data_IF_595151691929
#
_entry.id   IF_595151691929
#
_cell.length_a   1.000
_cell.length_b   1.000
_cell.length_c   1.000
_cell.angle_alpha   90.00
_cell.angle_beta   90.00
_cell.angle_gamma   90.00
#
_symmetry.space_group_name_H-M   'P 1'
#
loop_
_entity.id
_entity.type
_entity.pdbx_description
1 polymer ?
#
# COMPACT_ATOMS: atom_id res chain seq x y z
N UNK A 1 5.64 101.79 -12.71
CA UNK A 1 6.92 101.45 -11.94
C UNK A 1 6.57 100.76 -10.45
N UNK A 2 7.21 99.34 -10.23
CA UNK A 2 8.51 99.28 -10.80
C UNK A 2 8.21 97.50 -10.89
N UNK A 3 8.13 96.56 -11.79
CA UNK A 3 9.76 95.46 -12.19
C UNK A 3 10.21 94.31 -10.82
N UNK A 4 9.54 93.68 -11.33
CA UNK A 4 10.64 92.79 -10.89
C UNK A 4 10.47 91.22 -11.36
N UNK A 5 11.45 90.68 -12.73
CA UNK A 5 11.34 89.39 -13.41
C UNK A 5 12.82 88.83 -12.99
N UNK A 6 12.33 87.56 -13.10
CA UNK A 6 13.67 86.44 -12.96
C UNK A 6 14.39 85.82 -11.53
N UNK A 7 14.63 85.05 -11.33
CA UNK A 7 14.66 83.59 -12.86
C UNK A 7 13.82 82.31 -12.31
N UNK A 8 14.02 81.75 -13.12
CA UNK A 8 13.41 80.60 -13.33
C UNK A 8 14.75 79.34 -13.21
N UNK A 9 14.35 79.19 -11.43
CA UNK A 9 15.60 77.91 -10.64
C UNK A 9 14.92 76.70 -12.00
N UNK A 10 15.80 76.57 -12.89
CA UNK A 10 16.38 74.61 -13.36
C UNK A 10 16.73 74.28 -12.47
N UNK A 11 15.67 72.96 -11.45
CA UNK A 11 17.03 72.26 -10.96
C UNK A 11 16.99 71.12 -11.89
N UNK A 12 17.80 70.76 -12.54
CA UNK A 12 18.05 69.50 -13.65
C UNK A 12 17.27 68.71 -13.24
N UNK A 13 15.97 68.25 -13.61
CA UNK A 13 15.29 67.11 -14.01
C UNK A 13 16.81 66.18 -14.63
N UNK A 14 17.47 65.77 -13.58
CA UNK A 14 18.77 64.70 -14.22
C UNK A 14 17.83 63.53 -14.81
N UNK A 15 16.91 63.84 -16.03
CA UNK A 15 16.01 62.62 -16.88
C UNK A 15 17.56 61.20 -17.30
N UNK A 16 16.88 60.63 -16.30
CA UNK A 16 17.75 59.45 -15.71
C UNK A 16 17.31 58.96 -17.62
N UNK A 17 17.80 59.06 -18.44
CA UNK A 17 18.02 58.02 -19.53
C UNK A 17 17.48 57.18 -19.75
N UNK A 18 16.40 56.88 -20.57
CA UNK A 18 15.39 55.46 -21.07
C UNK A 18 16.61 54.42 -20.59
N UNK A 19 17.98 54.59 -21.37
CA UNK A 19 18.76 53.43 -21.11
C UNK A 19 19.20 53.21 -20.12
N UNK A 20 19.50 54.26 -19.03
CA UNK A 20 19.67 54.07 -17.52
C UNK A 20 18.58 53.16 -16.78
N UNK A 21 17.16 53.65 -17.52
CA UNK A 21 16.31 53.20 -16.59
C UNK A 21 16.34 51.65 -17.32
N UNK A 22 16.26 51.34 -18.43
CA UNK A 22 16.46 49.72 -19.26
C UNK A 22 17.29 49.04 -17.93
N UNK A 23 18.73 49.45 -18.33
CA UNK A 23 19.79 49.25 -17.90
C UNK A 23 19.32 48.36 -15.96
N UNK A 24 18.95 49.31 -15.36
CA UNK A 24 18.20 48.92 -14.38
C UNK A 24 17.45 48.58 -14.01
N UNK A 25 16.42 48.11 -15.04
CA UNK A 25 15.55 47.06 -14.66
C UNK A 25 15.86 45.64 -15.14
N UNK A 26 17.03 45.77 -16.37
CA UNK A 26 17.52 44.43 -16.56
C UNK A 26 18.48 43.83 -15.38
N UNK A 27 18.98 44.47 -15.16
CA UNK A 27 20.09 43.70 -13.92
C UNK A 27 19.15 43.53 -12.76
N UNK A 28 17.78 43.81 -12.58
CA UNK A 28 16.40 43.25 -11.18
C UNK A 28 15.74 42.38 -11.95
N UNK A 29 15.55 42.25 -13.36
CA UNK A 29 15.20 40.82 -13.93
C UNK A 29 15.86 39.66 -13.68
N UNK A 30 17.10 40.20 -14.10
CA UNK A 30 18.02 38.44 -14.29
C UNK A 30 18.41 37.85 -12.55
N UNK A 31 18.13 39.22 -11.59
CA UNK A 31 18.33 38.95 -10.22
C UNK A 31 16.96 37.44 -9.62
N UNK A 32 15.69 38.55 -10.07
CA UNK A 32 14.38 38.25 -9.49
C UNK A 32 14.27 36.58 -10.39
N UNK A 33 14.72 36.35 -11.93
CA UNK A 33 14.38 35.30 -12.47
C UNK A 33 15.78 34.32 -11.59
N UNK A 34 16.96 34.34 -11.24
CA UNK A 34 17.17 33.34 -10.73
C UNK A 34 17.10 33.32 -8.68
N UNK A 35 16.45 34.35 -8.33
CA UNK A 35 15.64 33.67 -6.81
C UNK A 35 14.32 32.40 -7.58
N UNK A 36 13.60 32.96 -8.67
CA UNK A 36 12.35 32.80 -8.77
C UNK A 36 12.76 30.61 -9.50
N UNK A 37 13.90 30.60 -10.06
CA UNK A 37 14.09 29.42 -10.41
C UNK A 37 15.15 28.41 -9.23
N UNK A 38 15.52 29.21 -8.26
CA UNK A 38 16.03 28.46 -7.09
C UNK A 38 14.66 28.16 -6.03
N UNK A 39 13.92 28.73 -5.98
CA UNK A 39 12.81 28.89 -5.34
C UNK A 39 11.50 27.34 -5.82
N UNK A 40 11.46 27.50 -7.31
CA UNK A 40 10.96 26.46 -8.10
C UNK A 40 11.52 25.08 -7.85
N UNK A 41 13.34 25.18 -7.57
CA UNK A 41 13.63 23.87 -7.75
C UNK A 41 13.42 23.75 -6.04
N UNK A 42 13.28 24.40 -4.93
CA UNK A 42 13.38 24.38 -3.41
C UNK A 42 12.17 23.64 -3.46
N UNK A 43 10.96 23.97 -4.52
CA UNK A 43 9.78 23.53 -3.86
C UNK A 43 9.25 22.30 -4.77
N UNK A 44 10.03 22.01 -5.88
CA UNK A 44 9.74 20.18 -6.11
C UNK A 44 10.67 19.83 -5.68
N UNK A 45 11.94 20.17 -4.82
CA UNK A 45 12.71 18.86 -4.36
C UNK A 45 11.99 18.91 -3.04
N UNK A 46 11.56 20.04 -2.48
CA UNK A 46 10.31 19.78 -1.10
C UNK A 46 8.89 19.06 -0.94
N UNK A 47 8.62 19.16 -2.16
CA UNK A 47 7.54 18.53 -2.75
C UNK A 47 8.00 16.77 -3.11
N UNK A 48 8.81 16.74 -3.82
CA UNK A 48 9.21 15.22 -4.02
C UNK A 48 9.78 14.21 -2.76
N UNK A 49 10.09 15.37 -1.28
CA UNK A 49 10.82 14.68 -0.46
C UNK A 49 9.91 13.93 0.67
N UNK A 50 8.89 14.83 0.45
CA UNK A 50 8.01 14.15 1.78
C UNK A 50 7.07 13.01 1.05
N UNK A 51 7.25 12.29 0.20
CA UNK A 51 6.81 10.97 -0.12
C UNK A 51 7.29 9.99 0.04
N UNK A 52 8.75 9.58 1.02
CA UNK A 52 9.47 8.55 1.46
C UNK A 52 8.94 8.36 2.87
N UNK A 53 7.75 8.46 3.16
CA UNK A 53 7.06 8.03 4.99
C UNK A 53 6.81 6.90 4.18
N UNK A 54 7.47 5.50 4.69
CA UNK A 54 6.35 4.36 4.42
C UNK A 54 5.06 4.65 5.66
N UNK A 55 4.26 4.79 5.09
CA UNK A 55 3.29 4.32 5.74
C UNK A 55 2.88 2.94 6.39
N UNK A 56 3.11 2.88 7.45
CA UNK A 56 2.80 1.44 8.25
C UNK A 56 1.56 0.71 7.93
N UNK A 57 0.61 0.56 6.99
CA UNK A 57 -0.43 0.17 6.71
C UNK A 57 -0.82 0.44 4.99
N UNK A 58 -0.75 -0.44 4.03
CA UNK A 58 -1.21 -0.54 3.07
C UNK A 58 -2.44 -0.59 2.91
N UNK A 59 -3.53 0.00 2.54
CA UNK A 59 -4.84 -0.61 2.19
C UNK A 59 -4.65 -0.17 0.55
N UNK A 60 -5.75 -1.26 0.21
CA UNK A 60 -6.00 -1.86 -1.63
C UNK A 60 -7.24 -2.68 -1.29
N UNK A 61 -8.06 -2.81 -2.36
CA UNK A 61 -9.14 -3.51 -2.37
C UNK A 61 -8.46 -4.88 -3.13
N UNK A 62 -7.53 -4.96 -3.95
CA UNK A 62 -6.38 -5.80 -4.57
C UNK A 62 -5.46 -5.61 -4.86
N UNK A 63 -4.04 -6.49 -3.76
CA UNK A 63 -3.00 -6.33 -4.46
C UNK A 63 -2.78 -7.24 -5.24
N UNK A 64 -1.67 -7.14 -6.59
CA UNK A 64 -0.88 -8.17 -7.41
C UNK A 64 0.40 -7.58 -7.37
N UNK A 65 1.18 -8.78 -6.72
CA UNK A 65 2.36 -8.87 -7.37
C UNK A 65 2.62 -9.32 -8.84
N UNK A 66 3.11 -8.41 -9.44
CA UNK A 66 3.52 -8.99 -11.12
C UNK A 66 4.97 -8.90 -11.15
N UNK A 67 5.22 -10.43 -11.97
CA UNK A 67 6.23 -10.80 -12.14
C UNK A 67 6.72 -10.83 -13.65
N UNK A 68 7.83 -11.13 -14.19
CA UNK A 68 8.26 -11.34 -15.77
C UNK A 68 6.79 -11.47 -16.91
N UNK A 69 7.02 -10.50 -17.30
CA UNK A 69 6.24 -10.75 -18.53
C UNK A 69 4.65 -10.26 -18.27
N UNK A 70 4.35 -9.18 -17.34
CA UNK A 70 2.94 -8.52 -16.82
C UNK A 70 1.82 -9.63 -16.29
N UNK A 71 2.79 -11.21 -15.78
CA UNK A 71 2.53 -11.93 -14.97
C UNK A 71 2.12 -11.79 -13.80
N UNK A 72 1.03 -12.46 -13.12
CA UNK A 72 0.28 -12.26 -12.07
C UNK A 72 1.12 -13.42 -11.12
N UNK A 73 1.55 -13.36 -9.95
CA UNK A 73 2.74 -14.11 -9.64
C UNK A 73 1.85 -14.25 -8.26
N UNK A 74 1.42 -12.98 -7.25
CA UNK A 74 0.51 -13.43 -5.68
C UNK A 74 -0.48 -12.29 -6.22
N UNK A 75 -1.91 -12.92 -5.83
CA UNK A 75 -2.88 -12.37 -5.70
C UNK A 75 -3.32 -12.39 -4.30
N UNK A 76 -3.57 -10.96 -3.71
CA UNK A 76 -4.28 -10.93 -2.25
C UNK A 76 -5.76 -10.09 -2.81
N UNK A 77 -6.82 -10.55 -2.46
CA UNK A 77 -8.26 -10.03 -2.95
C UNK A 77 -9.01 -10.98 -2.12
N UNK A 78 -10.51 -10.24 -2.20
CA UNK A 78 -11.59 -10.68 -1.83
C UNK A 78 -12.28 -11.61 -2.85
N UNK A 79 -12.62 -13.02 -2.06
CA UNK A 79 -13.58 -14.17 -3.32
C UNK A 79 -15.11 -13.71 -3.38
N UNK A 80 -16.13 -14.58 -4.23
CA UNK A 80 -17.25 -13.81 -4.33
C UNK A 80 -17.92 -13.34 -3.25
N UNK A 81 -17.63 -14.37 -2.29
CA UNK A 81 -18.52 -13.93 -0.78
C UNK A 81 -17.86 -12.85 0.19
N UNK A 82 -16.90 -12.51 -0.24
CA UNK A 82 -16.60 -11.29 0.65
C UNK A 82 -15.19 -11.63 1.53
N UNK A 83 -14.75 -12.91 1.06
CA UNK A 83 -13.68 -13.89 1.90
C UNK A 83 -12.36 -12.93 1.56
N UNK A 84 -11.39 -13.28 2.49
CA UNK A 84 -9.91 -13.00 1.88
C UNK A 84 -9.45 -13.89 1.28
N UNK A 85 -8.68 -13.78 0.66
CA UNK A 85 -8.09 -14.76 -0.29
C UNK A 85 -6.82 -14.34 -0.80
N UNK A 86 -5.79 -14.97 -0.75
CA UNK A 86 -4.30 -15.26 -1.25
C UNK A 86 -3.86 -16.22 -1.82
N UNK A 87 -3.91 -16.15 -3.00
CA UNK A 87 -3.33 -16.75 -4.12
C UNK A 87 -2.13 -16.91 -4.76
N UNK A 88 -1.68 -17.68 -5.12
CA UNK A 88 0.08 -17.73 -5.85
C UNK A 88 0.15 -18.29 -7.05
N UNK A 89 0.82 -18.31 -8.48
CA UNK A 89 0.65 -18.66 -9.62
C UNK A 89 2.16 -18.95 -10.04
N UNK A 90 1.96 -20.10 -10.77
CA UNK A 90 3.17 -20.94 -11.79
C UNK A 90 3.29 -19.60 -12.66
N UNK A 91 4.26 -19.60 -13.67
CA UNK A 91 4.59 -18.78 -14.70
C UNK A 91 3.65 -19.08 -15.42
N UNK A 92 2.85 -20.52 -15.56
CA UNK A 92 2.12 -20.51 -16.65
C UNK A 92 0.55 -20.17 -16.25
N UNK A 93 0.59 -19.20 -15.14
CA UNK A 93 -0.41 -18.35 -14.46
C UNK A 93 -1.37 -19.49 -13.64
N UNK A 94 -0.91 -20.84 -13.74
CA UNK A 94 -1.97 -22.01 -13.54
C UNK A 94 -1.72 -21.92 -11.65
N UNK A 95 -2.86 -21.45 -10.62
CA UNK A 95 -3.25 -21.25 -9.33
C UNK A 95 -1.99 -22.66 -8.70
N UNK A 96 -1.02 -22.22 -7.68
CA UNK A 96 -0.44 -23.14 -7.24
C UNK A 96 -0.83 -23.30 -5.50
N UNK A 97 -1.00 -22.01 -4.97
CA UNK A 97 -1.32 -22.16 -3.58
C UNK A 97 -2.38 -20.88 -3.60
N UNK A 98 -3.61 -21.13 -2.88
CA UNK A 98 -4.51 -20.48 -2.32
C UNK A 98 -4.84 -20.67 -0.55
N UNK A 99 -4.55 -19.67 -0.01
CA UNK A 99 -5.02 -19.32 1.25
C UNK A 99 -6.13 -18.49 1.10
N UNK A 100 -7.34 -18.91 1.99
CA UNK A 100 -8.89 -18.17 2.33
C UNK A 100 -9.13 -18.32 3.39
N UNK A 101 -10.30 -17.58 3.97
CA UNK A 101 -11.19 -17.63 4.95
C UNK A 101 -12.53 -17.54 4.93
N UNK A 102 -13.01 -18.26 5.85
CA UNK A 102 -14.75 -18.10 5.50
C UNK A 102 -15.00 -17.93 6.81
N UNK A 103 -16.60 -17.43 7.33
CA UNK A 103 -17.07 -17.23 8.59
C UNK A 103 -16.98 -18.69 9.24
N UNK A 104 -16.52 -19.95 8.35
CA UNK A 104 -16.21 -21.32 9.03
C UNK A 104 -14.96 -21.30 9.76
N UNK A 105 -13.92 -20.75 9.12
CA UNK A 105 -12.96 -21.16 9.21
C UNK A 105 -11.97 -20.80 8.20
N UNK A 106 -10.86 -21.28 8.22
CA UNK A 106 -9.73 -21.47 7.55
C UNK A 106 -9.32 -22.11 6.57
N UNK A 107 -8.71 -22.00 5.24
CA UNK A 107 -8.39 -22.99 3.97
C UNK A 107 -7.03 -22.68 3.70
N UNK A 108 -6.26 -23.26 3.53
CA UNK A 108 -5.44 -23.69 2.63
C UNK A 108 -4.72 -24.86 1.56
N UNK A 109 -4.61 -24.72 0.46
CA UNK A 109 -4.73 -25.72 -0.72
C UNK A 109 -2.99 -25.60 -0.98
N UNK A 110 -2.37 -26.53 -1.73
CA UNK A 110 -1.94 -26.63 -2.60
C UNK A 110 -2.45 -27.29 -3.73
N UNK A 111 -1.64 -26.88 -4.94
CA UNK A 111 -2.33 -26.96 -6.28
C UNK A 111 -1.22 -27.84 -6.85
N UNK A 112 -1.60 -28.99 -7.65
CA UNK A 112 -0.85 -29.35 -8.89
C UNK A 112 -0.54 -28.55 -9.99
N UNK A 113 0.05 -28.92 -11.19
CA UNK A 113 -0.22 -27.93 -12.43
C UNK A 113 -1.66 -28.12 -13.32
N UNK A 114 -1.91 -29.69 -12.99
CA UNK A 114 -3.92 -29.58 -13.48
C UNK A 114 -4.60 -28.90 -12.71
N UNK A 115 -4.14 -28.22 -11.47
CA UNK A 115 -5.34 -27.44 -11.30
C UNK A 115 -6.24 -28.06 -9.89
N UNK A 116 -5.72 -29.37 -9.33
CA UNK A 116 -6.03 -30.10 -8.25
C UNK A 116 -5.64 -30.03 -7.34
N UNK A 117 -6.31 -29.87 -6.10
CA UNK A 117 -5.72 -29.33 -4.66
C UNK A 117 -5.48 -31.28 -4.05
N UNK A 118 -3.68 -31.10 -3.90
CA UNK A 118 -3.05 -32.14 -3.60
C UNK A 118 -2.80 -32.17 -2.16
N UNK A 119 -2.72 -30.90 -1.24
CA UNK A 119 -2.52 -31.27 -0.02
C UNK A 119 -3.61 -30.11 0.54
N UNK A 120 -4.45 -30.33 1.36
CA UNK A 120 -5.40 -29.25 2.19
C UNK A 120 -5.05 -29.39 3.41
N UNK A 121 -5.11 -27.72 4.02
CA UNK A 121 -4.96 -27.61 5.65
C UNK A 121 -6.60 -27.18 5.65
N UNK A 122 -7.39 -27.77 6.56
CA UNK A 122 -8.98 -26.78 6.98
C UNK A 122 -8.80 -26.32 8.70
N UNK A 123 -9.51 -25.64 8.94
CA UNK A 123 -10.29 -25.42 10.08
C UNK A 123 -11.88 -25.21 10.17
N UNK A 124 -12.37 -25.57 10.90
CA UNK A 124 -13.85 -25.44 11.19
C UNK A 124 -14.01 -24.66 12.22
N UNK A 125 -15.39 -23.87 12.84
CA UNK A 125 -16.06 -23.84 13.99
C UNK A 125 -16.14 -24.47 15.13
N UNK A 126 -16.35 -25.65 15.46
CA UNK A 126 -16.03 -26.58 16.67
C UNK A 126 -14.44 -27.28 16.94
N UNK A 127 -13.55 -26.22 16.97
CA UNK A 127 -12.46 -25.95 17.17
C UNK A 127 -11.42 -27.40 16.52
N UNK A 128 -11.96 -27.77 15.50
CA UNK A 128 -11.19 -28.86 14.72
C UNK A 128 -10.15 -28.36 13.43
N UNK A 129 -9.50 -28.90 13.28
CA UNK A 129 -8.60 -28.68 12.35
C UNK A 129 -8.33 -30.14 11.90
N UNK A 130 -7.89 -30.13 10.13
CA UNK A 130 -7.70 -31.15 9.67
C UNK A 130 -6.50 -30.43 8.82
N UNK A 131 -5.98 -31.82 8.27
CA UNK A 131 -4.67 -31.76 7.36
C UNK A 131 -5.09 -32.95 6.36
N UNK A 132 -4.96 -32.71 4.91
CA UNK A 132 -5.15 -34.21 4.20
C UNK A 132 -4.42 -33.67 2.71
N UNK A 133 -3.87 -35.04 2.14
CA UNK A 133 -3.62 -35.53 0.95
C UNK A 133 -4.37 -36.17 0.17
N UNK A 134 -4.46 -35.74 -0.90
CA UNK A 134 -5.57 -36.27 -1.99
C UNK A 134 -4.87 -36.47 -3.16
N UNK A 135 -5.34 -37.50 -3.94
CA UNK A 135 -4.67 -37.71 -4.84
C UNK A 135 -5.57 -37.00 -6.30
N UNK A 136 -5.65 -37.31 -7.58
CA UNK A 136 -6.21 -36.08 -8.36
C UNK A 136 -7.38 -36.74 -8.73
N UNK A 137 -7.87 -37.66 -8.44
CA UNK A 137 -9.31 -38.07 -8.47
C UNK A 137 -9.88 -36.90 -7.06
N UNK A 138 -9.16 -36.51 -6.20
CA UNK A 138 -10.05 -35.71 -5.00
C UNK A 138 -10.11 -36.84 -3.94
N UNK A 139 -9.57 -38.12 -3.76
CA UNK A 139 -9.59 -39.20 -2.59
C UNK A 139 -8.93 -39.04 -1.76
N UNK A 140 -9.14 -38.39 -0.61
CA UNK A 140 -8.32 -38.50 0.31
C UNK A 140 -7.31 -39.79 0.79
N UNK A 141 -5.85 -39.72 0.29
CA UNK A 141 -5.14 -40.79 0.85
C UNK A 141 -4.66 -40.91 2.25
N UNK A 142 -4.30 -39.62 3.27
CA UNK A 142 -3.71 -39.42 4.27
C UNK A 142 -4.89 -38.59 4.48
N UNK A 143 -5.03 -38.28 6.10
CA UNK A 143 -5.41 -37.37 7.00
C UNK A 143 -4.72 -37.15 8.65
N UNK A 144 -5.03 -36.15 8.72
CA UNK A 144 -4.78 -35.45 10.23
C UNK A 144 -6.15 -35.18 10.46
N UNK A 145 -6.70 -35.08 11.64
CA UNK A 145 -8.10 -34.38 12.45
C UNK A 145 -7.43 -34.22 13.69
N UNK A 146 -8.09 -32.99 14.14
CA UNK A 146 -8.13 -32.60 15.41
C UNK A 146 -9.25 -32.43 16.06
N UNK A 147 -9.60 -33.35 17.07
CA UNK A 147 -10.37 -33.60 17.92
C UNK A 147 -10.91 -32.44 19.09
N UNK A 148 -12.30 -32.29 18.92
CA UNK A 148 -12.54 -31.00 19.66
C UNK A 148 -11.99 -31.61 21.08
N UNK A 149 -11.03 -30.62 22.39
CA UNK A 149 -10.98 -30.80 23.61
C UNK A 149 -12.78 -30.74 24.34
N UNK A 150 -12.83 -32.27 24.93
CA UNK A 150 -13.67 -32.31 25.88
C UNK A 150 -13.54 -31.15 27.02
N UNK A 151 -14.44 -30.18 27.03
CA UNK A 151 -14.90 -29.51 28.50
C UNK A 151 -14.05 -30.31 29.86
N UNK A 152 -13.01 -29.88 30.36
CA UNK A 152 -12.33 -30.25 31.35
C UNK A 152 -13.66 -30.42 32.60
N UNK A 153 -14.65 -31.25 32.43
CA UNK A 153 -15.43 -31.44 34.11
C UNK A 153 -14.40 -31.86 34.86
N UNK A 154 -14.67 -30.56 36.29
CA UNK A 154 -13.79 -31.48 37.08
C UNK A 154 -14.69 -32.23 37.80
N UNK A 155 -13.99 -33.14 38.40
CA UNK A 155 -14.65 -33.72 39.63
C UNK A 155 -15.04 -33.39 40.88
N UNK A 156 -16.08 -33.20 40.53
CA UNK A 156 -17.22 -32.59 42.32
C UNK A 156 -16.94 -33.85 43.03
N UNK A 157 -15.46 -33.16 43.86
CA UNK A 157 -15.60 -33.98 45.05
C UNK A 157 -16.38 -34.82 45.92
N UNK A 158 -17.31 -35.89 45.77
CA UNK A 158 -17.86 -36.49 46.79
C UNK A 158 -17.25 -36.58 47.89
N UNK A 159 -17.25 -35.64 49.20
CA UNK A 159 -17.07 -35.75 50.47
C UNK A 159 -17.26 -37.05 50.81
N UNK A 160 -17.15 -38.27 51.70
CA UNK A 160 -17.56 -39.25 52.19
C UNK A 160 -17.89 -38.80 53.63
N UNK A 161 -19.71 -38.48 53.72
CA UNK A 161 -20.13 -38.39 55.50
C UNK A 161 -19.44 -39.52 56.31
N UNK A 162 -19.07 -39.26 57.13
CA UNK A 162 -18.31 -40.54 58.04
C UNK A 162 -19.58 -40.12 59.09
N UNK A 163 -20.48 -41.64 59.39
CA UNK A 163 -21.65 -41.00 60.37
C UNK A 163 -20.95 -42.17 61.30
#
# INVERSE_FOLDING_TARGET
>A
MTSNRGPAKGTGEESMTAEERLARLERQTRRWNLILTVAVIGLCGYIGFREFTVTGIIRARELKIIGDHGRTIVHMTRDQEGDGQIDTFSAKEEKMVSISTSPTGGMFNLYNQMGNAIVSVQSNKLSSGSVSVRNVDGHTQEAMTGSPSQPRTQLSGSLPFYR
#
